data_IF_450675548113
#
_entry.id   IF_450675548113
#
_cell.length_a   1.000
_cell.length_b   1.000
_cell.length_c   1.000
_cell.angle_alpha   90.00
_cell.angle_beta   90.00
_cell.angle_gamma   90.00
#
_symmetry.space_group_name_H-M   'P 1'
#
loop_
_entity.id
_entity.type
_entity.pdbx_description
1 polymer ?
#
# COMPACT_ATOMS: atom_id res chain seq x y z
N UNK A 1 5.68 20.03 10.56
CA UNK A 1 3.91 20.10 10.67
C UNK A 1 4.04 18.55 9.89
N UNK A 2 2.85 17.48 10.47
CA UNK A 2 2.44 16.23 9.62
C UNK A 2 1.16 16.52 8.89
N UNK A 3 0.92 16.28 7.36
CA UNK A 3 -0.21 16.58 6.98
C UNK A 3 -0.94 15.47 7.22
N UNK A 4 -1.69 15.64 7.86
CA UNK A 4 -3.31 14.88 8.43
C UNK A 4 -3.66 14.36 7.15
N UNK A 5 -3.53 12.82 7.05
CA UNK A 5 -4.34 11.89 5.39
C UNK A 5 -6.15 12.60 5.83
N UNK A 6 -6.78 12.37 4.59
CA UNK A 6 -8.28 12.62 4.55
C UNK A 6 -8.14 14.43 5.13
N UNK A 7 -7.01 15.24 5.25
CA UNK A 7 -7.70 16.69 5.70
C UNK A 7 -7.17 17.47 3.96
N UNK A 8 -8.08 18.23 3.23
CA UNK A 8 -7.76 18.90 2.30
C UNK A 8 -7.57 19.88 2.83
N UNK A 9 -6.42 20.56 2.11
CA UNK A 9 -5.77 21.94 1.96
C UNK A 9 -5.50 22.73 0.65
N UNK A 10 -5.68 24.01 1.38
CA UNK A 10 -5.28 24.79 -0.44
C UNK A 10 -3.81 25.53 0.27
N UNK A 11 -3.23 26.04 -0.72
CA UNK A 11 -1.66 26.75 -0.82
C UNK A 11 -2.01 28.44 -1.41
N UNK A 12 -1.88 28.82 -0.23
CA UNK A 12 -2.02 30.72 -0.82
C UNK A 12 -0.42 31.17 -1.01
N UNK A 13 -0.51 31.64 -1.88
CA UNK A 13 0.75 32.65 -2.14
C UNK A 13 0.81 33.59 -1.30
N UNK A 14 1.90 34.14 -0.80
CA UNK A 14 2.84 34.95 -0.23
C UNK A 14 1.83 36.33 -0.42
N UNK A 15 2.87 36.53 -1.69
CA UNK A 15 3.01 37.61 -2.61
C UNK A 15 0.94 38.25 -2.98
N UNK A 16 0.44 37.31 -3.97
CA UNK A 16 -0.52 37.33 -4.55
C UNK A 16 -1.91 37.32 -3.65
N UNK A 17 -1.97 36.85 -2.53
CA UNK A 17 -2.89 36.32 -1.94
C UNK A 17 -4.02 35.40 -2.49
N UNK A 18 -3.37 34.85 -3.45
CA UNK A 18 -4.35 33.68 -4.59
C UNK A 18 -3.93 32.35 -4.07
N UNK A 19 -4.89 31.77 -5.14
CA UNK A 19 -4.58 29.96 -4.43
C UNK A 19 -4.45 29.07 -5.88
N UNK A 20 -3.30 27.93 -5.09
CA UNK A 20 -3.08 27.20 -6.46
C UNK A 20 -4.14 26.69 -6.73
N UNK A 21 -4.62 26.60 -7.92
CA UNK A 21 -5.50 26.46 -9.23
C UNK A 21 -5.44 25.82 -10.26
N UNK A 22 -6.22 24.89 -10.36
CA UNK A 22 -6.06 23.59 -11.70
C UNK A 22 -7.02 24.38 -12.76
N UNK A 23 -6.27 24.91 -14.03
CA UNK A 23 -6.68 26.36 -14.81
C UNK A 23 -8.20 25.32 -15.32
N UNK A 24 -9.16 26.17 -15.30
CA UNK A 24 -10.38 25.96 -15.67
C UNK A 24 -11.41 24.76 -15.54
N UNK A 25 -10.91 24.31 -13.98
CA UNK A 25 -11.17 22.92 -13.93
C UNK A 25 -11.22 21.71 -14.20
N UNK A 26 -10.52 21.75 -15.33
CA UNK A 26 -9.81 21.00 -16.26
C UNK A 26 -9.53 19.56 -15.36
N UNK A 27 -9.75 18.19 -15.81
CA UNK A 27 -9.26 16.63 -15.24
C UNK A 27 -8.48 16.19 -16.44
N UNK A 28 -8.10 16.60 -17.22
CA UNK A 28 -7.04 15.68 -17.95
C UNK A 28 -5.41 15.86 -17.77
N UNK A 29 -4.49 15.30 -18.02
CA UNK A 29 -3.23 15.35 -17.76
C UNK A 29 -3.49 16.95 -18.52
N UNK A 30 -1.79 17.13 -18.14
CA UNK A 30 -1.16 18.61 -18.78
C UNK A 30 -2.47 19.95 -18.44
N UNK A 31 -3.33 19.85 -17.89
CA UNK A 31 -3.85 20.60 -17.67
C UNK A 31 -2.96 21.81 -16.58
N UNK A 32 -3.09 23.52 -16.73
CA UNK A 32 -1.89 23.77 -16.03
C UNK A 32 -2.64 24.16 -14.50
N UNK A 33 -1.24 24.28 -14.09
CA UNK A 33 -1.57 24.86 -12.44
C UNK A 33 -1.04 26.66 -12.73
N UNK A 34 -2.32 27.42 -11.88
CA UNK A 34 -1.84 28.96 -12.04
C UNK A 34 -2.13 28.91 -10.62
N UNK A 35 -2.13 30.46 -10.48
CA UNK A 35 -2.75 31.00 -9.61
C UNK A 35 -4.54 31.23 -9.41
N UNK A 36 -5.34 31.55 -8.67
CA UNK A 36 -6.46 32.21 -9.15
C UNK A 36 -7.63 32.76 -7.71
N UNK A 37 -7.91 33.25 -7.71
CA UNK A 37 -9.12 34.04 -6.73
C UNK A 37 -9.52 32.62 -6.11
N UNK A 38 -9.68 33.11 -4.56
CA UNK A 38 -10.63 32.31 -3.75
C UNK A 38 -12.44 31.84 -4.45
N UNK A 39 -12.48 30.74 -4.41
CA UNK A 39 -13.55 30.19 -4.94
C UNK A 39 -14.12 28.92 -3.77
N UNK A 40 -14.96 29.64 -3.08
CA UNK A 40 -15.76 29.09 -1.99
C UNK A 40 -16.19 27.44 -2.57
N UNK A 41 -16.62 26.92 -3.42
CA UNK A 41 -16.96 25.92 -3.97
C UNK A 41 -15.73 24.70 -5.13
N UNK A 42 -14.82 25.37 -5.27
CA UNK A 42 -13.76 24.81 -6.57
C UNK A 42 -13.02 23.84 -5.87
N UNK A 43 -13.32 22.47 -6.36
CA UNK A 43 -12.25 21.50 -6.07
C UNK A 43 -10.80 21.04 -6.71
N UNK A 44 -10.92 22.41 -7.90
CA UNK A 44 -9.50 22.34 -8.45
C UNK A 44 -8.88 23.26 -7.44
N UNK A 45 -8.84 23.89 -6.70
CA UNK A 45 -8.01 24.80 -5.65
C UNK A 45 -7.59 23.57 -4.66
N UNK A 46 -8.17 22.71 -4.22
CA UNK A 46 -8.15 21.89 -3.16
C UNK A 46 -7.40 20.49 -3.00
N UNK A 47 -6.71 20.32 -2.45
CA UNK A 47 -5.61 18.88 -2.29
C UNK A 47 -5.57 18.41 -1.29
N UNK A 48 -5.56 17.00 -1.51
CA UNK A 48 -5.20 15.96 -0.49
C UNK A 48 -3.32 16.42 -0.55
N UNK A 49 -2.59 16.24 0.67
CA UNK A 49 -1.32 16.05 0.26
C UNK A 49 -0.99 14.51 1.39
N UNK A 50 -0.46 13.73 0.44
CA UNK A 50 0.09 12.61 1.28
C UNK A 50 1.43 12.22 1.17
N UNK A 51 1.49 11.55 2.60
CA UNK A 51 3.06 11.21 2.62
C UNK A 51 3.25 10.06 2.15
N UNK A 52 4.79 10.55 1.82
CA UNK A 52 5.89 9.43 0.76
C UNK A 52 6.72 9.35 1.95
N UNK A 53 7.69 7.96 1.32
CA UNK A 53 8.56 7.84 1.84
C UNK A 53 9.84 9.00 1.90
N UNK A 54 11.00 8.97 2.59
CA UNK A 54 11.54 10.20 3.02
C UNK A 54 11.54 11.43 3.00
N UNK A 55 10.41 11.43 3.67
CA UNK A 55 9.53 12.68 4.11
C UNK A 55 9.16 14.12 2.45
N UNK A 56 8.92 12.91 1.40
CA UNK A 56 8.59 13.31 0.14
C UNK A 56 7.15 13.52 0.37
N UNK A 57 6.31 14.35 -0.44
CA UNK A 57 4.54 14.08 -0.72
C UNK A 57 4.06 14.18 -2.09
N UNK A 58 2.85 13.52 -2.09
CA UNK A 58 2.18 14.01 -3.68
C UNK A 58 1.39 14.99 -2.76
N UNK A 59 0.67 15.58 -3.75
CA UNK A 59 -0.62 16.65 -4.00
C UNK A 59 -1.67 16.14 -4.95
N UNK A 60 -2.54 16.00 -4.39
CA UNK A 60 -3.20 15.35 -5.39
C UNK A 60 -4.42 15.90 -5.24
N UNK A 61 -4.82 16.48 -6.55
CA UNK A 61 -6.20 17.41 -6.97
C UNK A 61 -7.29 16.75 -6.58
N UNK A 62 -8.50 17.57 -5.88
CA UNK A 62 -9.76 17.03 -5.20
C UNK A 62 -11.05 16.49 -6.26
N UNK A 63 -10.55 17.42 -7.98
CA UNK A 63 -11.21 17.96 -8.62
C UNK A 63 -11.11 16.56 -10.15
N UNK A 64 -9.90 16.35 -10.13
CA UNK A 64 -9.22 15.37 -11.31
C UNK A 64 -8.55 13.45 -10.70
N UNK A 65 -8.08 13.58 -9.37
CA UNK A 65 -7.84 12.64 -8.76
C UNK A 65 -6.25 12.53 -9.10
N UNK A 66 -5.83 13.97 -9.79
CA UNK A 66 -4.38 13.57 -10.30
C UNK A 66 -3.63 14.43 -9.30
N UNK A 67 -1.96 14.36 -9.33
CA UNK A 67 -1.33 15.22 -8.90
C UNK A 67 -0.86 16.15 -9.40
N UNK A 68 -0.23 17.24 -8.67
CA UNK A 68 0.95 18.03 -9.06
C UNK A 68 1.93 17.60 -9.65
N UNK A 69 2.77 18.00 -10.84
CA UNK A 69 3.66 17.44 -11.52
C UNK A 69 4.55 18.37 -12.33
N UNK A 70 5.83 18.10 -12.51
CA UNK A 70 7.35 19.46 -12.80
C UNK A 70 6.92 18.64 -14.45
N UNK A 71 6.58 19.44 -15.67
CA UNK A 71 6.33 19.47 -16.74
C UNK A 71 7.30 18.03 -17.38
N UNK A 72 7.42 17.05 -18.16
CA UNK A 72 7.54 16.57 -18.70
C UNK A 72 9.62 15.78 -18.10
N UNK A 73 9.44 15.99 -16.52
CA UNK A 73 10.33 15.75 -15.58
C UNK A 73 11.77 16.20 -16.45
N UNK A 74 11.24 17.30 -16.80
CA UNK A 74 12.28 18.65 -16.80
C UNK A 74 13.01 19.29 -15.38
N UNK A 75 14.46 19.62 -15.42
CA UNK A 75 14.65 20.05 -14.52
C UNK A 75 15.01 21.49 -14.64
N UNK A 76 15.00 22.58 -15.46
CA UNK A 76 15.23 23.64 -15.91
C UNK A 76 14.39 24.66 -15.04
N UNK A 77 14.45 26.08 -15.36
CA UNK A 77 13.76 27.31 -14.45
C UNK A 77 12.95 27.26 -15.95
N UNK A 78 11.72 27.91 -14.89
CA UNK A 78 10.63 28.04 -16.18
C UNK A 78 10.23 26.95 -16.68
N UNK A 79 10.08 25.71 -15.99
CA UNK A 79 9.32 24.61 -16.56
C UNK A 79 7.92 24.71 -15.72
N UNK A 80 6.90 24.37 -16.35
CA UNK A 80 5.73 24.66 -16.23
C UNK A 80 5.19 23.59 -15.23
N UNK A 81 4.43 24.26 -14.45
CA UNK A 81 3.84 22.88 -13.33
C UNK A 81 2.29 22.40 -13.62
N UNK A 82 2.07 21.46 -13.76
CA UNK A 82 1.12 21.02 -14.16
C UNK A 82 0.29 19.80 -13.56
N UNK A 83 -0.88 19.35 -13.54
CA UNK A 83 -1.77 17.90 -13.14
C UNK A 83 -1.39 17.36 -14.51
N UNK A 84 -0.79 15.71 -13.77
CA UNK A 84 -0.63 14.51 -14.43
C UNK A 84 -1.29 13.32 -13.77
N UNK A 85 -1.52 12.54 -14.47
CA UNK A 85 -1.73 10.85 -13.82
C UNK A 85 -0.74 10.57 -12.73
N UNK A 86 -0.92 10.30 -11.84
CA UNK A 86 0.19 9.85 -10.73
C UNK A 86 0.92 8.18 -11.05
N UNK A 87 2.27 8.50 -11.61
CA UNK A 87 2.46 7.38 -11.71
C UNK A 87 3.40 6.83 -10.74
N UNK A 88 4.24 7.98 -9.47
CA UNK A 88 4.60 7.21 -8.40
C UNK A 88 6.07 6.93 -8.55
N UNK A 89 6.25 6.25 -9.62
CA UNK A 89 7.88 6.18 -9.65
C UNK A 89 8.73 7.57 -10.59
N UNK A 90 8.21 8.64 -10.80
CA UNK A 90 8.44 9.96 -11.54
C UNK A 90 9.08 10.83 -10.62
N UNK A 91 9.84 11.35 -9.87
CA UNK A 91 10.84 12.48 -9.75
C UNK A 91 9.82 13.87 -9.36
N UNK A 92 9.47 13.75 -10.26
CA UNK A 92 8.56 15.50 -11.14
C UNK A 92 7.03 15.34 -9.89
N UNK A 93 6.83 14.16 -9.61
CA UNK A 93 5.24 14.53 -8.78
C UNK A 93 5.60 14.76 -7.00
N UNK A 94 7.20 14.87 -6.97
CA UNK A 94 7.35 13.96 -5.39
C UNK A 94 7.60 15.88 -4.58
N UNK A 95 7.23 16.08 -3.66
CA UNK A 95 7.31 17.67 -3.10
C UNK A 95 7.86 17.67 -1.46
N UNK A 96 8.70 18.04 -1.34
CA UNK A 96 9.53 18.42 0.16
C UNK A 96 8.74 19.68 0.60
N UNK A 97 7.97 19.64 1.81
CA UNK A 97 7.66 20.91 2.27
C UNK A 97 8.44 21.87 3.49
N UNK A 98 9.12 22.76 2.95
CA UNK A 98 10.24 23.50 3.39
C UNK A 98 9.37 24.61 4.27
N UNK A 99 9.11 24.50 6.07
CA UNK A 99 8.42 25.61 6.75
C UNK A 99 9.19 26.55 6.66
N UNK A 100 8.91 28.02 6.56
CA UNK A 100 10.11 28.97 7.15
C UNK A 100 9.40 29.32 8.58
N UNK A 101 10.09 30.33 9.39
CA UNK A 101 9.94 31.47 9.97
C UNK A 101 9.16 32.01 10.39
N UNK A 102 8.46 32.45 9.46
CA UNK A 102 6.67 33.23 9.04
C UNK A 102 5.86 32.00 9.45
N UNK A 103 6.29 30.88 9.16
CA UNK A 103 4.84 29.78 9.15
C UNK A 103 4.61 29.25 7.48
N UNK A 104 4.63 30.12 6.26
CA UNK A 104 4.56 30.13 5.16
C UNK A 104 5.84 28.90 4.58
N UNK A 105 5.43 27.77 3.51
CA UNK A 105 6.14 26.94 3.19
C UNK A 105 6.98 27.57 1.46
N UNK A 106 8.04 27.05 1.50
CA UNK A 106 8.52 26.68 -0.27
C UNK A 106 8.51 25.23 -0.53
N UNK A 107 8.19 25.17 -1.82
CA UNK A 107 7.61 23.82 -2.11
C UNK A 107 8.57 23.45 -2.72
N UNK A 108 9.44 22.33 -2.60
CA UNK A 108 10.44 21.90 -3.10
C UNK A 108 10.28 20.39 -3.85
N UNK A 109 11.12 20.66 -4.96
CA UNK A 109 10.97 19.15 -6.26
C UNK A 109 11.60 18.95 -5.94
N UNK A 110 11.50 17.42 -5.73
CA UNK A 110 12.56 15.90 -5.33
C UNK A 110 13.19 16.10 -6.84
N UNK A 111 12.68 16.16 -8.08
CA UNK A 111 13.05 16.06 -9.36
C UNK A 111 14.58 17.30 -9.25
N UNK A 112 14.92 18.22 -9.03
CA UNK A 112 15.47 19.29 -9.50
C UNK A 112 16.26 20.08 -8.23
N UNK A 113 15.54 20.03 -6.93
CA UNK A 113 15.58 21.22 -6.11
C UNK A 113 15.15 22.67 -5.78
N UNK A 114 14.11 22.53 -7.08
CA UNK A 114 13.83 23.52 -7.18
C UNK A 114 12.70 24.26 -6.85
N UNK A 115 11.97 25.36 -7.28
CA UNK A 115 10.88 25.46 -5.86
C UNK A 115 9.61 25.68 -6.83
N UNK A 116 8.70 25.77 -5.86
CA UNK A 116 6.81 26.36 -6.99
C UNK A 116 7.22 27.94 -6.53
N UNK A 117 7.35 28.46 -8.07
CA UNK A 117 6.85 30.03 -8.17
C UNK A 117 5.85 30.50 -8.76
N UNK A 118 5.69 31.50 -8.51
CA UNK A 118 4.53 32.21 -9.09
C UNK A 118 5.41 33.15 -10.66
N UNK A 119 5.37 32.82 -11.60
CA UNK A 119 5.48 33.19 -12.72
C UNK A 119 5.88 34.93 -12.87
N UNK A 120 7.37 35.08 -12.48
CA UNK A 120 7.37 36.75 -12.84
C UNK A 120 6.57 37.99 -11.47
N UNK A 121 6.64 36.93 -10.76
CA UNK A 121 6.09 38.05 -9.61
C UNK A 121 4.63 38.58 -9.71
N UNK A 122 4.35 37.89 -10.71
CA UNK A 122 2.76 38.16 -10.98
C UNK A 122 1.75 37.96 -9.84
N UNK A 123 1.18 39.10 -9.70
CA UNK A 123 -0.48 39.16 -8.88
C UNK A 123 -1.51 38.69 -9.70
N UNK A 124 -1.86 38.97 -10.57
CA UNK A 124 -2.84 38.41 -11.90
C UNK A 124 -3.80 37.31 -11.63
N UNK A 125 -5.16 36.87 -11.69
CA UNK A 125 -5.45 35.69 -11.98
C UNK A 125 -4.98 35.04 -13.72
N UNK A 126 -4.61 33.58 -12.74
CA UNK A 126 -4.39 33.03 -14.19
C UNK A 126 -2.22 32.77 -14.24
N UNK A 127 -1.86 33.93 -13.41
CA UNK A 127 -0.34 34.13 -13.73
C UNK A 127 0.17 32.17 -13.14
N UNK A 128 1.10 32.38 -14.17
CA UNK A 128 1.55 30.75 -14.23
C UNK A 128 2.23 29.88 -12.77
N UNK A 129 2.24 28.90 -12.74
CA UNK A 129 2.96 27.87 -11.59
C UNK A 129 4.14 27.44 -12.52
N UNK A 130 5.59 27.73 -12.13
CA UNK A 130 6.41 27.07 -12.26
C UNK A 130 7.37 26.44 -11.12
N UNK A 131 8.16 25.87 -11.79
CA UNK A 131 9.39 25.48 -11.14
C UNK A 131 10.82 26.88 -11.34
N UNK A 132 11.52 27.29 -10.33
CA UNK A 132 12.34 28.19 -10.40
C UNK A 132 13.27 27.91 -9.02
N UNK A 133 14.60 28.63 -9.34
CA UNK A 133 15.91 28.17 -8.52
C UNK A 133 15.16 29.21 -7.31
N UNK A 134 15.57 28.63 -5.91
CA UNK A 134 14.86 29.18 -4.76
C UNK A 134 15.52 30.40 -4.61
N UNK A 135 14.63 31.56 -4.43
CA UNK A 135 15.15 33.24 -4.09
C UNK A 135 15.23 33.46 -2.77
N UNK A 136 15.67 33.86 -1.85
CA UNK A 136 15.94 34.14 -0.30
C UNK A 136 14.74 35.28 0.21
N UNK A 137 13.99 35.98 -1.09
CA UNK A 137 13.57 37.13 -0.99
C UNK A 137 12.18 37.48 -1.58
N UNK A 138 12.15 36.07 -2.45
CA UNK A 138 10.95 36.36 -3.57
C UNK A 138 9.72 35.53 -2.57
N UNK A 139 8.50 36.63 -3.02
CA UNK A 139 7.52 36.42 -2.22
C UNK A 139 6.30 35.51 -2.99
N UNK A 140 7.10 35.15 -4.22
CA UNK A 140 6.08 34.52 -5.18
C UNK A 140 6.64 32.91 -4.91
N UNK A 141 7.84 32.45 -4.46
CA UNK A 141 7.98 31.53 -4.00
C UNK A 141 7.82 30.52 -2.57
N UNK A 142 6.71 31.74 -1.53
CA UNK A 142 6.30 30.99 -0.20
C UNK A 142 4.84 30.87 -0.51
N UNK A 143 4.13 30.39 0.64
CA UNK A 143 2.66 29.28 0.24
C UNK A 143 2.59 29.45 1.87
N UNK A 144 1.19 30.18 1.77
CA UNK A 144 0.85 30.00 3.10
C UNK A 144 -0.20 28.31 2.94
N UNK A 145 -0.36 27.46 3.97
CA UNK A 145 -1.04 26.28 4.01
C UNK A 145 -2.09 26.16 4.64
N UNK A 146 -3.36 25.91 4.09
CA UNK A 146 -4.77 26.45 4.85
C UNK A 146 -5.65 25.33 5.17
N UNK A 147 -5.97 24.81 5.68
CA UNK A 147 -6.81 23.42 5.75
C UNK A 147 -8.73 24.02 5.41
N UNK A 148 -8.89 23.02 4.34
CA UNK A 148 -9.93 23.37 3.92
C UNK A 148 -10.88 22.40 3.98
N UNK A 149 -11.55 21.64 5.25
CA UNK A 149 -12.07 20.19 5.90
C UNK A 149 -11.57 19.16 5.90
N UNK A 150 -12.13 18.05 5.46
CA UNK A 150 -11.56 16.99 5.96
C UNK A 150 -12.45 16.11 5.27
N UNK A 151 -12.48 14.74 4.91
CA UNK A 151 -13.43 13.47 4.19
C UNK A 151 -13.30 12.34 5.52
N UNK A 152 -13.98 11.74 6.29
CA UNK A 152 -14.36 10.74 6.95
C UNK A 152 -13.04 9.49 6.42
N UNK A 153 -12.22 8.97 7.11
CA UNK A 153 -11.92 8.02 6.63
C UNK A 153 -12.48 6.31 6.92
N UNK A 154 -11.94 5.25 6.14
CA UNK A 154 -12.89 4.25 6.81
C UNK A 154 -11.87 3.31 7.77
N UNK A 155 -12.90 2.84 8.87
CA UNK A 155 -11.78 2.49 10.09
C UNK A 155 -12.52 0.36 9.50
N UNK A 156 -11.51 -0.64 10.12
CA UNK A 156 -11.93 -1.68 11.05
C UNK A 156 -10.86 -2.40 11.97
N UNK A 157 -12.03 -2.92 12.80
CA UNK A 157 -11.49 -3.63 13.92
C UNK A 157 -10.45 -4.70 13.72
N UNK A 158 -9.35 -4.29 14.30
CA UNK A 158 -8.34 -5.06 14.19
C UNK A 158 -8.50 -6.14 15.76
N UNK A 159 -7.84 -7.37 15.29
CA UNK A 159 -7.82 -8.42 16.73
C UNK A 159 -6.51 -9.46 16.75
N UNK A 160 -5.99 -9.72 17.63
CA UNK A 160 -4.83 -10.73 17.27
C UNK A 160 -5.23 -11.79 17.46
N UNK A 161 -4.38 -12.44 16.13
CA UNK A 161 -3.91 -14.11 16.02
C UNK A 161 -4.61 -14.68 16.90
N UNK A 162 -5.31 -15.78 17.17
CA UNK A 162 -4.98 -16.80 17.99
C UNK A 162 -4.21 -17.81 18.06
N UNK A 163 -3.64 -18.32 18.81
CA UNK A 163 -2.93 -19.45 19.52
C UNK A 163 -2.90 -20.69 18.39
N UNK A 164 -2.55 -21.51 17.70
CA UNK A 164 -2.78 -22.82 17.17
C UNK A 164 -3.71 -23.44 17.87
N UNK A 165 -4.55 -24.20 17.68
CA UNK A 165 -5.49 -25.26 18.20
C UNK A 165 -4.72 -26.49 18.44
N UNK A 166 -5.41 -27.03 19.71
CA UNK A 166 -3.83 -28.02 20.26
C UNK A 166 -5.07 -28.96 20.91
N UNK A 167 -4.46 -30.30 20.98
CA UNK A 167 -5.05 -31.28 21.29
C UNK A 167 -5.05 -31.46 22.98
N UNK A 168 -5.91 -31.89 23.66
CA UNK A 168 -6.11 -32.25 25.14
C UNK A 168 -6.58 -33.60 24.97
N UNK A 169 -6.71 -33.92 24.47
CA UNK A 169 -6.91 -35.78 24.33
C UNK A 169 -6.87 -36.59 22.80
N UNK A 170 -6.68 -37.79 22.32
CA UNK A 170 -6.33 -38.26 21.33
C UNK A 170 -7.73 -38.02 20.27
N UNK A 171 -8.78 -38.04 21.08
CA UNK A 171 -9.98 -37.97 20.46
C UNK A 171 -10.80 -36.38 19.83
N UNK A 172 -9.73 -35.77 19.98
CA UNK A 172 -10.33 -34.64 19.64
C UNK A 172 -10.13 -33.69 18.27
N UNK A 173 -11.01 -33.55 17.70
CA UNK A 173 -11.36 -32.97 15.98
C UNK A 173 -10.97 -31.56 16.38
N UNK A 174 -9.90 -30.86 16.14
CA UNK A 174 -9.23 -29.82 15.69
C UNK A 174 -10.01 -29.22 14.86
N UNK A 175 -10.39 -27.82 14.70
CA UNK A 175 -10.75 -26.79 13.66
C UNK A 175 -10.15 -27.02 12.08
N UNK A 176 -10.79 -27.17 10.90
CA UNK A 176 -9.84 -27.17 9.79
C UNK A 176 -9.08 -25.80 9.79
N UNK A 177 -9.66 -24.21 10.25
CA UNK A 177 -9.10 -23.64 10.41
C UNK A 177 -9.96 -22.28 11.67
N UNK A 178 -8.34 -21.82 12.00
CA UNK A 178 -9.54 -20.91 13.58
C UNK A 178 -10.05 -19.61 12.84
N UNK A 179 -10.82 -18.37 13.32
CA UNK A 179 -11.56 -17.34 12.79
C UNK A 179 -10.36 -16.79 12.14
N UNK A 180 -10.92 -16.10 11.31
CA UNK A 180 -10.22 -14.98 10.05
C UNK A 180 -9.82 -14.10 10.58
N UNK A 181 -9.68 -13.57 11.38
CA UNK A 181 -9.30 -11.91 12.16
C UNK A 181 -8.68 -11.19 11.48
N UNK A 182 -9.23 -9.70 11.34
CA UNK A 182 -7.98 -8.65 10.72
C UNK A 182 -7.06 -8.37 11.68
N UNK A 183 -5.99 -8.78 11.07
CA UNK A 183 -4.51 -8.12 11.89
C UNK A 183 -3.86 -6.74 12.15
N UNK A 184 -4.17 -6.35 11.05
CA UNK A 184 -3.83 -4.73 10.38
C UNK A 184 -4.07 -4.40 9.41
N UNK A 185 -3.93 -2.97 9.09
CA UNK A 185 -4.65 -2.16 7.65
C UNK A 185 -3.90 -0.95 7.60
N UNK A 186 -4.17 -0.43 6.61
CA UNK A 186 -3.20 0.93 5.97
C UNK A 186 -4.64 1.59 5.33
N UNK A 187 -4.53 2.84 5.52
CA UNK A 187 -5.38 3.40 4.61
C UNK A 187 -4.58 4.37 3.31
N UNK A 188 -4.37 4.20 2.63
CA UNK A 188 -3.97 4.24 0.92
C UNK A 188 -5.11 5.99 0.11
N UNK A 189 -4.42 6.74 -0.22
CA UNK A 189 -5.12 7.74 -1.49
C UNK A 189 -5.39 7.06 -2.58
N UNK A 190 -6.71 7.26 -3.17
CA UNK A 190 -6.91 6.60 -4.48
C UNK A 190 -5.60 6.55 -5.67
N UNK A 191 -5.12 7.26 -5.29
CA UNK A 191 -3.70 7.17 -6.03
C UNK A 191 -3.26 5.73 -5.99
N UNK A 192 -3.05 5.48 -5.50
CA UNK A 192 -2.56 4.04 -4.39
C UNK A 192 -3.13 3.18 -5.04
N UNK A 193 -4.33 2.91 -5.73
CA UNK A 193 -5.39 2.04 -6.04
C UNK A 193 -5.67 2.06 -7.47
N UNK A 194 -5.15 1.34 -8.44
CA UNK A 194 -6.04 0.73 -9.96
C UNK A 194 -7.39 0.08 -9.82
N UNK A 195 -8.80 1.06 -9.41
CA UNK A 195 -10.02 0.17 -9.00
C UNK A 195 -10.49 -0.12 -10.49
N UNK A 196 -10.95 -1.06 -11.31
CA UNK A 196 -11.42 -1.59 -12.16
C UNK A 196 -13.04 -0.88 -12.43
N UNK A 197 -13.62 -0.27 -10.60
CA UNK A 197 -15.20 -0.30 -11.01
C UNK A 197 -14.76 1.50 -11.66
N UNK A 198 -13.56 2.42 -11.69
CA UNK A 198 -13.62 3.33 -11.88
C UNK A 198 -12.56 3.32 -13.59
N UNK A 199 -12.37 2.32 -13.50
CA UNK A 199 -11.10 2.54 -14.93
C UNK A 199 -10.27 3.50 -14.85
N UNK A 200 -9.89 4.06 -16.03
CA UNK A 200 -9.67 5.34 -16.18
C UNK A 200 -10.15 6.58 -15.66
N UNK A 201 -11.24 6.64 -15.10
CA UNK A 201 -12.25 7.78 -15.02
C UNK A 201 -11.47 8.48 -13.14
N UNK A 202 -10.41 8.80 -12.80
CA UNK A 202 -9.47 9.15 -11.69
C UNK A 202 -10.71 10.27 -10.77
N UNK A 203 -11.45 11.50 -11.90
CA UNK A 203 -11.88 12.03 -11.13
C UNK A 203 -13.42 11.84 -10.44
N UNK A 204 -14.29 11.01 -11.19
CA UNK A 204 -14.97 10.16 -10.64
C UNK A 204 -14.47 9.33 -9.22
N UNK A 205 -12.84 8.51 -9.38
CA UNK A 205 -12.58 8.07 -8.26
C UNK A 205 -12.43 8.73 -6.63
N UNK A 206 -11.77 9.82 -6.92
CA UNK A 206 -11.24 10.92 -5.68
C UNK A 206 -12.73 11.31 -5.39
N UNK A 207 -13.75 11.78 -5.93
CA UNK A 207 -15.07 12.17 -5.31
C UNK A 207 -15.57 10.95 -4.29
N UNK A 208 -15.70 9.62 -5.16
CA UNK A 208 -16.51 8.67 -4.68
C UNK A 208 -16.23 7.85 -3.21
N UNK A 209 -14.71 7.75 -3.44
CA UNK A 209 -13.85 6.73 -2.59
C UNK A 209 -12.39 7.49 -2.74
N UNK A 210 -12.24 8.50 -2.12
CA UNK A 210 -10.95 9.13 -2.24
C UNK A 210 -10.04 8.29 -1.01
N UNK A 211 -10.00 7.44 -0.53
CA UNK A 211 -9.61 6.48 0.07
C UNK A 211 -9.89 5.14 0.88
N UNK A 212 -9.09 4.56 0.00
CA UNK A 212 -9.21 2.81 0.41
C UNK A 212 -8.89 2.11 1.66
N UNK A 213 -9.13 1.26 2.13
CA UNK A 213 -8.27 0.38 3.05
C UNK A 213 -7.67 -1.04 2.19
N UNK A 214 -6.55 -0.78 2.72
CA UNK A 214 -5.59 -2.24 2.16
C UNK A 214 -5.92 -3.23 3.86
N UNK A 215 -6.16 -3.98 3.62
CA UNK A 215 -6.39 -4.90 4.57
C UNK A 215 -5.69 -6.38 4.71
N UNK A 216 -4.98 -6.55 5.83
CA UNK A 216 -4.68 -8.12 6.22
C UNK A 216 -5.18 -9.08 7.29
N UNK A 217 -5.50 -9.85 6.65
CA UNK A 217 -6.46 -11.18 7.54
C UNK A 217 -5.42 -11.70 7.99
N UNK A 218 -5.55 -12.72 8.60
CA UNK A 218 -4.60 -14.06 9.48
C UNK A 218 -5.78 -14.74 9.92
N UNK A 219 -4.89 -16.22 9.87
CA UNK A 219 -5.83 -17.69 10.22
C UNK A 219 -4.53 -18.56 10.79
N UNK A 220 -4.79 -19.88 11.20
CA UNK A 220 -4.33 -21.02 11.02
C UNK A 220 -5.51 -21.87 10.13
N UNK A 221 -4.75 -22.35 9.27
CA UNK A 221 -5.50 -23.14 8.25
C UNK A 221 -4.41 -24.23 8.41
N UNK A 222 -5.06 -25.74 8.57
CA UNK A 222 -5.25 -27.13 8.62
C UNK A 222 -4.57 -27.40 7.18
N UNK A 223 -3.37 -28.08 7.22
CA UNK A 223 -2.83 -29.15 5.80
C UNK A 223 -2.68 -30.48 6.58
N UNK A 224 -2.73 -30.64 6.92
CA UNK A 224 -3.48 -32.60 7.63
C UNK A 224 -3.29 -32.95 8.62
N UNK A 225 -3.92 -34.21 9.06
CA UNK A 225 -4.64 -34.95 10.23
C UNK A 225 -4.62 -35.78 10.22
N UNK A 226 -4.03 -36.62 10.92
CA UNK A 226 -3.75 -38.25 11.05
C UNK A 226 -3.66 -38.62 12.59
N UNK A 227 -4.37 -39.87 12.50
CA UNK A 227 -3.98 -40.45 14.00
C UNK A 227 -3.10 -41.97 13.95
N UNK A 228 -1.73 -42.05 14.38
CA UNK A 228 -0.88 -42.90 13.76
C UNK A 228 -0.94 -44.03 14.81
N UNK A 229 -0.75 -45.06 14.66
CA UNK A 229 -0.22 -46.12 15.68
C UNK A 229 0.91 -46.21 15.83
N UNK A 230 1.12 -46.86 17.04
CA UNK A 230 3.34 -47.29 17.25
C UNK A 230 4.14 -47.75 16.10
N UNK A 231 4.76 -46.52 16.03
CA UNK A 231 5.95 -47.02 15.08
C UNK A 231 5.13 -46.54 13.46
N UNK A 232 4.20 -46.28 13.31
CA UNK A 232 3.80 -45.93 11.89
C UNK A 232 4.28 -44.63 11.42
N UNK A 233 4.44 -45.02 10.08
CA UNK A 233 5.33 -43.59 9.03
C UNK A 233 3.78 -43.36 7.98
N UNK A 234 3.95 -42.10 8.11
CA UNK A 234 2.86 -41.27 7.22
C UNK A 234 3.74 -40.37 6.58
N UNK A 235 3.28 -40.23 5.06
CA UNK A 235 3.66 -39.27 4.04
C UNK A 235 2.44 -38.83 3.34
N UNK A 236 2.89 -37.04 3.40
CA UNK A 236 2.03 -36.60 2.82
C UNK A 236 2.66 -34.98 2.31
N UNK A 237 1.74 -34.93 1.61
CA UNK A 237 2.35 -33.11 0.55
C UNK A 237 1.34 -32.09 0.83
N UNK A 238 2.23 -30.73 1.29
CA UNK A 238 1.31 -29.80 1.52
C UNK A 238 1.40 -28.84 0.41
N UNK A 239 0.91 -27.87 -0.06
CA UNK A 239 0.83 -26.64 -0.94
C UNK A 239 1.05 -25.64 -0.23
N UNK A 240 2.25 -24.53 -0.66
CA UNK A 240 2.74 -23.24 0.17
C UNK A 240 2.53 -22.12 -0.90
N UNK A 241 3.00 -20.94 -0.27
CA UNK A 241 2.76 -19.93 -1.61
C UNK A 241 1.77 -19.28 -1.91
N UNK A 242 1.87 -18.31 -2.96
CA UNK A 242 0.71 -17.33 -3.27
C UNK A 242 0.46 -18.00 -4.47
N UNK A 243 -0.77 -17.96 -5.13
CA UNK A 243 -0.93 -18.17 -6.88
C UNK A 243 -0.99 -16.99 -7.27
N UNK A 244 -0.16 -17.43 -8.87
CA UNK A 244 0.34 -16.42 -9.62
C UNK A 244 -0.51 -15.56 -9.86
N UNK A 245 -1.63 -15.64 -10.38
CA UNK A 245 -3.19 -14.68 -10.33
C UNK A 245 -3.17 -14.16 -9.23
N UNK A 246 -3.40 -14.07 -8.30
CA UNK A 246 -3.10 -13.70 -6.94
C UNK A 246 -2.13 -12.57 -6.71
N UNK A 247 -0.90 -12.61 -7.39
CA UNK A 247 0.35 -11.68 -7.68
C UNK A 247 0.31 -10.41 -8.82
N UNK A 248 -0.48 -11.21 -9.61
CA UNK A 248 -1.34 -10.72 -10.99
C UNK A 248 -1.84 -9.63 -10.72
N UNK A 249 -3.35 -10.26 -10.01
CA UNK A 249 -3.96 -8.92 -9.57
C UNK A 249 -3.50 -8.21 -8.74
N UNK A 250 -2.35 -8.66 -7.73
CA UNK A 250 -2.17 -7.49 -6.51
C UNK A 250 -1.30 -6.69 -7.37
N UNK A 251 -0.78 -6.75 -8.20
CA UNK A 251 0.58 -6.06 -9.08
C UNK A 251 -0.43 -5.13 -9.76
N UNK A 252 -1.73 -5.67 -10.26
CA UNK A 252 -2.12 -4.79 -11.36
C UNK A 252 -2.94 -3.57 -10.28
N UNK A 253 -3.65 -3.78 -9.41
CA UNK A 253 -4.84 -3.11 -8.25
C UNK A 253 -3.41 -2.53 -7.44
N UNK A 254 -2.42 -2.34 -7.02
CA UNK A 254 -1.89 -1.71 -6.22
C UNK A 254 -0.21 -1.91 -6.05
N UNK A 255 0.43 -2.12 -7.24
CA UNK A 255 1.76 -2.01 -7.69
C UNK A 255 2.89 -2.80 -6.60
N UNK A 256 2.58 -3.67 -6.13
CA UNK A 256 3.39 -4.45 -5.55
C UNK A 256 3.19 -5.95 -5.51
N UNK A 257 3.68 -6.71 -4.81
CA UNK A 257 4.11 -8.31 -4.86
C UNK A 257 4.53 -8.64 -3.65
N UNK A 258 4.00 -10.15 -3.67
CA UNK A 258 5.06 -10.65 -2.59
C UNK A 258 6.28 -11.05 -3.34
N UNK A 259 7.56 -11.30 -2.43
CA UNK A 259 8.55 -12.14 -3.11
C UNK A 259 8.95 -13.11 -2.04
N UNK A 260 10.13 -14.30 -2.71
CA UNK A 260 9.72 -15.18 -2.07
C UNK A 260 10.35 -15.43 -0.52
N UNK A 261 11.09 -14.43 0.13
CA UNK A 261 11.16 -14.19 1.46
C UNK A 261 10.05 -13.92 1.93
N UNK A 262 8.42 -13.32 2.23
CA UNK A 262 7.20 -12.89 2.37
C UNK A 262 7.17 -11.62 2.97
N UNK A 263 8.26 -10.71 1.83
CA UNK A 263 8.04 -9.26 2.05
C UNK A 263 7.41 -8.68 0.95
N UNK A 264 7.09 -7.51 0.91
CA UNK A 264 6.31 -6.63 0.32
C UNK A 264 7.46 -6.16 -1.07
N UNK A 265 7.54 -5.97 -2.45
CA UNK A 265 8.13 -5.38 -3.60
C UNK A 265 7.30 -4.72 -4.22
N UNK A 266 7.83 -3.36 -3.77
CA UNK A 266 6.74 -2.14 -4.18
C UNK A 266 7.38 -1.47 -5.62
N UNK A 267 6.78 -1.45 -6.84
CA UNK A 267 7.14 -0.94 -8.25
C UNK A 267 6.01 0.48 -8.47
N UNK A 268 6.32 0.96 -9.34
CA UNK A 268 5.42 2.07 -10.02
C UNK A 268 5.08 2.87 -9.06
N UNK A 269 3.42 3.02 -8.90
CA UNK A 269 2.46 3.81 -8.68
C UNK A 269 2.79 3.67 -6.48
N UNK A 270 3.40 2.48 -6.13
CA UNK A 270 3.76 2.37 -4.83
C UNK A 270 4.66 2.46 -4.31
N UNK A 271 5.95 2.86 -5.05
CA UNK A 271 7.18 2.76 -4.87
C UNK A 271 7.33 3.97 -3.92
N UNK A 272 7.15 4.87 -3.94
CA UNK A 272 6.73 6.07 -2.99
C UNK A 272 6.61 5.61 -1.66
N UNK A 273 5.64 4.75 -1.43
CA UNK A 273 4.86 4.73 -0.48
C UNK A 273 5.22 3.27 0.29
N UNK A 274 6.10 2.80 0.25
CA UNK A 274 6.93 1.37 0.46
C UNK A 274 7.07 1.45 2.53
N UNK A 275 7.39 2.25 3.32
CA UNK A 275 7.77 2.25 4.65
C UNK A 275 6.39 2.54 5.86
N UNK A 276 5.69 3.86 4.83
CA UNK A 276 4.01 2.99 5.69
C UNK A 276 3.11 2.01 5.59
N UNK A 277 3.17 1.32 4.59
CA UNK A 277 2.49 0.23 4.23
C UNK A 277 3.00 -0.82 4.66
N UNK A 278 4.39 -0.87 5.07
CA UNK A 278 4.82 -1.87 5.25
C UNK A 278 4.72 -2.03 6.44
N UNK A 279 5.05 -1.10 7.47
CA UNK A 279 4.82 -1.09 8.85
C UNK A 279 3.46 -1.29 9.16
N UNK A 280 2.44 -0.10 8.85
CA UNK A 280 0.99 -0.47 9.13
C UNK A 280 0.42 -1.59 8.85
N UNK A 281 0.62 -2.67 7.90
CA UNK A 281 0.52 -3.52 7.71
C UNK A 281 1.25 -4.93 8.06
N UNK A 282 2.24 -4.95 9.36
CA UNK A 282 3.53 -5.20 9.76
C UNK A 282 3.67 -6.78 8.76
N UNK A 283 4.22 -6.29 7.88
CA UNK A 283 4.72 -6.65 6.75
C UNK A 283 5.82 -6.44 6.23
N UNK A 284 7.59 -7.46 6.30
CA UNK A 284 8.57 -6.53 5.81
C UNK A 284 8.33 -6.06 4.61
N UNK A 285 9.38 -5.23 3.93
CA UNK A 285 9.90 -4.69 2.55
C UNK A 285 10.71 -5.86 2.37
N UNK A 286 10.58 -6.61 0.94
CA UNK A 286 10.84 -8.13 0.65
C UNK A 286 12.61 -7.46 -0.09
N UNK A 287 13.74 -8.01 0.23
CA UNK A 287 15.22 -7.98 0.05
C UNK A 287 15.75 -8.86 -1.32
N UNK A 288 14.46 -9.42 -2.00
CA UNK A 288 14.47 -10.41 -2.77
C UNK A 288 13.87 -10.06 -4.33
N UNK A 289 14.27 -10.14 -5.33
CA UNK A 289 13.70 -9.81 -6.77
C UNK A 289 12.39 -11.15 -7.29
N UNK A 290 12.87 -12.17 -6.51
CA UNK A 290 12.13 -13.14 -7.16
C UNK A 290 10.94 -12.91 -6.38
N UNK A 291 9.77 -13.80 -6.98
CA UNK A 291 8.64 -13.29 -6.32
C UNK A 291 8.16 -14.73 -5.84
N UNK A 292 6.93 -15.00 -4.73
CA UNK A 292 6.31 -15.95 -4.04
C UNK A 292 5.64 -16.98 -5.24
N UNK A 293 5.91 -18.23 -5.17
CA UNK A 293 5.63 -18.69 -5.95
C UNK A 293 4.60 -19.94 -5.03
N UNK A 294 3.86 -20.88 -5.79
CA UNK A 294 2.86 -22.10 -5.21
C UNK A 294 4.36 -22.75 -5.33
N UNK A 295 4.26 -23.87 -4.02
CA UNK A 295 5.32 -24.79 -3.93
C UNK A 295 4.99 -25.60 -3.11
N UNK A 296 5.02 -27.01 -3.69
CA UNK A 296 4.71 -28.67 -2.90
C UNK A 296 6.03 -28.96 -2.42
N UNK A 297 5.61 -29.21 -1.09
CA UNK A 297 6.32 -29.84 -0.11
C UNK A 297 6.14 -31.56 0.65
N UNK A 298 7.01 -32.36 0.70
CA UNK A 298 6.57 -33.92 0.92
C UNK A 298 6.66 -33.78 2.38
N UNK A 299 6.35 -34.47 3.50
CA UNK A 299 6.47 -34.17 4.16
C UNK A 299 6.70 -36.10 4.77
N UNK A 300 7.09 -36.34 5.88
CA UNK A 300 7.30 -37.76 6.50
C UNK A 300 7.29 -38.03 7.77
N UNK A 301 6.32 -38.31 8.56
CA UNK A 301 6.35 -38.53 10.15
C UNK A 301 6.16 -39.61 10.27
N UNK A 302 6.56 -39.95 11.55
CA UNK A 302 6.88 -41.24 12.44
C UNK A 302 6.36 -41.05 13.46
N UNK A 303 5.23 -42.25 14.30
CA UNK A 303 4.71 -42.10 15.57
C UNK A 303 6.08 -42.86 16.76
N UNK A 304 6.85 -42.20 17.29
CA UNK A 304 7.65 -42.21 17.96
C UNK A 304 6.89 -42.53 19.51
N UNK A 305 6.14 -42.64 20.15
CA UNK A 305 5.06 -43.44 21.08
C UNK A 305 5.01 -44.81 20.78
N UNK A 306 5.16 -45.40 22.00
CA UNK A 306 4.53 -47.12 21.99
C UNK A 306 2.94 -46.96 22.09
N UNK A 307 2.20 -45.88 22.25
CA UNK A 307 0.76 -45.42 22.16
C UNK A 307 0.33 -44.54 20.80
N UNK A 308 -1.09 -44.78 20.39
CA UNK A 308 -1.11 -43.84 19.44
C UNK A 308 -1.02 -42.56 19.16
N UNK A 309 -0.64 -42.36 18.07
CA UNK A 309 -0.39 -40.24 18.16
C UNK A 309 -1.19 -39.74 17.18
N UNK A 310 -2.46 -38.48 17.60
CA UNK A 310 -2.93 -37.69 16.78
C UNK A 310 -1.77 -36.63 16.77
N UNK A 311 -1.59 -36.04 15.35
CA UNK A 311 -1.43 -35.08 14.81
C UNK A 311 -1.87 -34.46 13.57
N UNK A 312 -1.94 -33.03 14.16
CA UNK A 312 -2.19 -32.03 13.27
C UNK A 312 -1.27 -31.32 12.27
N UNK A 313 -1.15 -30.84 11.24
CA UNK A 313 -0.49 -29.68 10.83
C UNK A 313 -1.04 -28.23 10.28
N UNK A 314 -0.51 -27.40 11.51
CA UNK A 314 -1.03 -26.01 10.60
C UNK A 314 -0.36 -25.03 9.85
N UNK A 315 -0.79 -24.02 9.19
CA UNK A 315 0.08 -22.85 7.98
C UNK A 315 -0.82 -22.11 8.62
N UNK A 316 0.09 -20.99 8.79
CA UNK A 316 -0.44 -19.53 8.87
C UNK A 316 -0.91 -19.04 7.43
N UNK A 317 -1.77 -18.22 7.35
CA UNK A 317 -2.21 -18.20 6.08
C UNK A 317 -2.59 -16.69 6.53
N UNK A 318 -2.18 -15.77 5.49
CA UNK A 318 -1.86 -14.82 4.96
C UNK A 318 -2.88 -13.95 4.26
N UNK A 319 -4.02 -12.88 4.46
CA UNK A 319 -4.91 -12.17 3.16
C UNK A 319 -4.77 -11.28 2.81
N UNK A 320 -4.47 -10.73 2.25
CA UNK A 320 -4.40 -9.03 1.75
C UNK A 320 -5.97 -8.60 0.91
N UNK A 321 -6.44 -7.94 1.20
CA UNK A 321 -7.68 -7.07 -0.33
C UNK A 321 -7.81 -5.42 0.03
N UNK A 322 -8.42 -4.96 -0.79
CA UNK A 322 -8.77 -4.04 -0.71
C UNK A 322 -10.20 -3.43 -0.79
N UNK A 323 -10.15 -2.66 0.07
CA UNK A 323 -11.66 -2.15 0.52
C UNK A 323 -12.21 -1.03 0.76
N UNK A 324 -13.22 -0.74 -0.28
CA UNK A 324 -13.88 0.81 -0.96
C UNK A 324 -13.89 1.30 0.38
N UNK A 325 -14.41 2.55 0.78
CA UNK A 325 -15.14 3.20 1.71
C UNK A 325 -16.65 2.78 2.64
N UNK A 326 -16.85 2.22 1.42
CA UNK A 326 -18.54 1.60 1.43
C UNK A 326 -18.84 0.15 1.82
N UNK A 327 -17.38 -0.09 2.12
CA UNK A 327 -17.21 -1.82 3.07
C UNK A 327 -17.25 -3.23 1.75
N UNK A 328 -17.29 -2.46 0.25
CA UNK A 328 -17.10 -3.24 -0.96
C UNK A 328 -15.81 -3.75 -1.17
N UNK A 329 -15.37 -4.76 -1.46
CA UNK A 329 -14.07 -5.01 -1.79
C UNK A 329 -13.49 -5.10 -3.82
N UNK A 330 -12.70 -4.37 -3.95
CA UNK A 330 -12.39 -4.24 -5.26
C UNK A 330 -12.19 -4.92 -6.00
N UNK A 331 -11.46 -6.47 -5.54
CA UNK A 331 -11.24 -7.58 -6.29
C UNK A 331 -11.36 -8.90 -5.36
N UNK A 332 -11.10 -10.39 -5.44
CA UNK A 332 -11.04 -11.15 -4.88
C UNK A 332 -9.65 -11.26 -4.28
N UNK A 333 -9.46 -11.15 -2.75
CA UNK A 333 -8.81 -11.28 -2.11
C UNK A 333 -7.42 -12.45 -2.27
N UNK A 334 -6.15 -11.64 -1.69
CA UNK A 334 -4.90 -12.62 -2.31
C UNK A 334 -4.56 -13.25 -0.52
N UNK A 335 -4.23 -14.84 -0.74
CA UNK A 335 -4.11 -15.47 0.08
C UNK A 335 -2.93 -15.98 -0.07
N UNK A 336 -1.78 -16.53 0.79
CA UNK A 336 -0.39 -16.69 0.84
C UNK A 336 -0.79 -17.48 1.99
N UNK A 337 0.79 -18.44 1.57
CA UNK A 337 1.35 -19.53 2.71
C UNK A 337 2.14 -19.71 3.14
N UNK A 338 2.95 -19.44 4.56
CA UNK A 338 4.38 -19.02 4.67
C UNK A 338 4.90 -20.61 5.45
N UNK A 339 5.46 -21.37 4.87
CA UNK A 339 6.10 -22.54 4.88
C UNK A 339 7.42 -22.46 6.08
N UNK A 340 7.69 -21.22 6.62
CA UNK A 340 8.54 -21.29 7.80
C UNK A 340 7.21 -20.54 9.07
N UNK A 341 6.15 -20.98 9.21
CA UNK A 341 5.26 -20.61 9.99
C UNK A 341 4.33 -21.40 10.10
N UNK A 342 4.76 -22.40 9.72
CA UNK A 342 4.21 -24.03 9.85
C UNK A 342 4.02 -25.04 11.74
N UNK A 343 3.08 -25.00 12.04
CA UNK A 343 3.43 -25.86 13.39
C UNK A 343 2.45 -27.31 13.41
N UNK A 344 3.05 -28.42 14.14
CA UNK A 344 2.77 -29.57 14.08
C UNK A 344 2.20 -29.43 15.56
N UNK A 345 1.00 -29.91 15.59
CA UNK A 345 0.76 -30.17 16.77
C UNK A 345 0.37 -32.00 17.13
N UNK A 346 0.12 -32.00 18.53
CA UNK A 346 0.10 -33.81 18.20
C UNK A 346 -0.49 -33.97 19.85
N UNK A 347 -0.82 -35.27 20.01
CA UNK A 347 -1.24 -35.98 21.80
C UNK A 347 -1.10 -37.35 21.30
N UNK A 348 -0.22 -37.77 21.95
CA UNK A 348 0.36 -36.98 23.32
C UNK A 348 1.27 -36.15 22.56
N UNK A 349 1.91 -34.70 23.42
CA UNK A 349 2.60 -34.25 23.00
C UNK A 349 3.54 -34.26 23.36
N UNK A 350 4.48 -34.25 21.89
CA UNK A 350 5.82 -34.30 21.30
C UNK A 350 7.08 -33.33 21.63
N UNK A 351 7.78 -32.99 22.26
CA UNK A 351 8.85 -31.95 22.48
C UNK A 351 9.99 -32.25 21.97
N UNK A 352 10.22 -31.14 20.21
CA UNK A 352 10.84 -30.73 19.44
C UNK A 352 10.71 -31.57 18.35
N UNK A 353 11.96 -31.50 17.52
CA UNK A 353 11.98 -31.86 15.71
C UNK A 353 11.94 -33.24 15.77
N UNK A 354 11.22 -33.97 16.72
CA UNK A 354 11.41 -35.64 16.48
C UNK A 354 10.34 -35.58 16.17
N UNK A 355 9.48 -35.39 15.11
CA UNK A 355 8.44 -35.40 14.11
C UNK A 355 9.29 -35.80 12.55
N UNK A 356 10.14 -34.79 12.53
CA UNK A 356 10.62 -34.61 11.11
C UNK A 356 11.57 -35.82 10.63
N UNK A 357 11.15 -36.57 9.43
CA UNK A 357 12.32 -37.21 9.16
C UNK A 357 12.56 -36.85 7.71
N UNK A 358 13.31 -35.81 7.66
CA UNK A 358 13.94 -34.72 6.73
C UNK A 358 12.89 -34.55 5.55
N UNK A 359 12.64 -33.01 5.97
CA UNK A 359 11.74 -32.60 4.11
C UNK A 359 12.54 -32.03 3.45
N UNK A 360 12.22 -32.92 2.01
CA UNK A 360 12.90 -32.64 0.68
C UNK A 360 11.87 -31.69 -0.05
N UNK A 361 12.36 -30.42 -0.39
CA UNK A 361 12.07 -29.59 -1.19
C UNK A 361 12.25 -29.93 -2.68
N UNK A 362 10.93 -30.00 -3.38
CA UNK A 362 10.70 -29.98 -5.02
C UNK A 362 9.88 -28.76 -5.59
N UNK A 363 10.66 -28.24 -6.06
CA UNK A 363 10.20 -26.74 -6.96
C UNK A 363 9.46 -27.48 -8.54
N UNK A 364 8.23 -27.65 -8.95
CA UNK A 364 7.95 -27.03 -9.97
C UNK A 364 7.74 -26.27 -10.75
N UNK A 365 9.09 -26.07 -11.22
CA UNK A 365 8.17 -24.91 -12.63
C UNK A 365 7.37 -25.20 -13.50
N UNK A 366 6.22 -24.70 -13.42
CA UNK A 366 5.62 -25.02 -14.48
C UNK A 366 5.62 -23.87 -15.81
N UNK A 367 6.95 -24.75 -16.63
CA UNK A 367 6.83 -23.89 -17.84
C UNK A 367 5.62 -24.17 -18.71
N UNK A 368 5.00 -23.27 -19.08
CA UNK A 368 3.69 -23.09 -20.01
C UNK A 368 4.53 -22.40 -21.49
N UNK A 369 4.32 -23.34 -22.25
CA UNK A 369 4.87 -23.12 -23.52
C UNK A 369 4.35 -22.57 -24.68
#
# INVERSE_FOLDING_TARGET
MTFKVGMKYMFKNKNSRKYLDIAGNQTGNNANVQQYEFLADAPSERFFVHPLDNNYFAMINLNSGKVIDVAGNQTGNNVNIQQFEWLGDAPSEYWYFHREADGHYVIESKLSGKVLDIAGNQTGNNANVQQYEFLPDAPSERFAVEEAGSVSLPSINTQPLSSVPEYETINDQLPEETERVVTAFTIVPSISVKDPHYGSDTAKQIKENPYYMVVKKQWWKKQESYVLAPSEKYDFVTKTGIKVTDQETATRTVSWSIGADMGFSFKGFSLGMSSQYSQELQTSISHTTEQLKEETQEHHIINPFSERMAYSRYILTTEYYVQRKNGTIVNSPWAMTDKTKAHAVTFPKSTGNVLNGSTKQQSKSGSVN
#
